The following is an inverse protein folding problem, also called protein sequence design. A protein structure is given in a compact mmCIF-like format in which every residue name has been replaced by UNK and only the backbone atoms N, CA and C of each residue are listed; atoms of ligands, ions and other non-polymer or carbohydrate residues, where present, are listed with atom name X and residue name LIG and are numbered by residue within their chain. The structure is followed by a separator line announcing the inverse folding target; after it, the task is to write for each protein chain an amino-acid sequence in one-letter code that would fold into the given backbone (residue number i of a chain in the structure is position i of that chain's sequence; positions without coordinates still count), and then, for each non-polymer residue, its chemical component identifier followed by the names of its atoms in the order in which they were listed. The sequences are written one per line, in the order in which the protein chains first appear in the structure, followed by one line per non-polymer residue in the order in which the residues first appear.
data_IF_552831848369
#
_entry.id   IF_552831848369
#
_cell.length_a   1.000
_cell.length_b   1.000
_cell.length_c   1.000
_cell.angle_alpha   90.00
_cell.angle_beta   90.00
_cell.angle_gamma   90.00
#
_symmetry.space_group_name_H-M   'P 1'
#
loop_
_entity.id
_entity.type
_entity.pdbx_description
1 polymer ?
#
# COMPACT_ATOMS: atom_id res chain seq x y z
N UNK A 1 13.62 14.71 -9.50
CA UNK A 1 12.72 14.84 -8.67
C UNK A 1 12.26 13.38 -8.66
N UNK A 2 12.04 12.90 -6.96
CA UNK A 2 11.78 12.19 -6.20
C UNK A 2 10.41 11.28 -6.67
N UNK A 3 10.76 9.81 -6.60
CA UNK A 3 9.36 9.34 -6.51
C UNK A 3 8.11 9.65 -5.53
N UNK A 4 6.91 10.01 -5.97
CA UNK A 4 6.44 10.21 -5.20
C UNK A 4 5.88 8.68 -4.24
N UNK A 5 6.00 9.00 -2.68
CA UNK A 5 5.71 7.64 -2.05
C UNK A 5 4.64 7.96 -0.74
N UNK A 6 3.86 6.68 -0.49
CA UNK A 6 2.82 7.03 0.33
C UNK A 6 3.03 5.71 1.27
N UNK A 7 2.50 5.41 2.61
CA UNK A 7 2.57 4.34 3.30
C UNK A 7 1.67 3.64 3.26
N UNK A 8 2.21 1.81 2.89
CA UNK A 8 1.59 1.01 2.62
C UNK A 8 0.82 0.01 3.45
N UNK A 9 -0.12 -0.87 3.17
CA UNK A 9 -0.87 -1.43 4.37
C UNK A 9 0.12 -2.60 5.21
N UNK A 10 1.07 -2.86 5.32
CA UNK A 10 2.01 -3.70 6.16
C UNK A 10 1.34 -3.54 7.87
N UNK A 11 1.82 -2.26 7.63
CA UNK A 11 1.21 -1.80 9.83
C UNK A 11 0.19 -2.00 10.09
N UNK A 12 -0.93 -1.78 8.97
CA UNK A 12 -2.49 -2.06 9.07
C UNK A 12 -2.64 -3.67 9.04
N UNK A 13 -2.09 -4.38 8.16
CA UNK A 13 -1.83 -6.21 7.95
C UNK A 13 -1.43 -6.54 9.15
N UNK A 14 -0.43 -5.87 10.12
CA UNK A 14 0.33 -6.56 11.05
C UNK A 14 -0.82 -5.94 12.43
N UNK A 15 -1.65 -4.76 12.51
CA UNK A 15 -2.54 -4.74 13.74
C UNK A 15 -3.49 -5.58 13.55
N UNK A 16 -4.18 -6.19 12.23
CA UNK A 16 -5.32 -7.01 12.33
C UNK A 16 -5.03 -8.27 11.89
N UNK A 17 -3.52 -9.19 12.17
CA UNK A 17 -2.99 -10.12 11.69
C UNK A 17 -3.21 -11.48 10.56
N UNK A 18 -3.31 -10.28 9.84
CA UNK A 18 -2.95 -10.68 8.48
C UNK A 18 -1.16 -10.99 8.33
N UNK A 19 -0.90 -11.64 7.30
CA UNK A 19 0.02 -12.08 6.99
C UNK A 19 0.62 -11.01 6.04
N UNK A 20 2.23 -10.51 7.10
CA UNK A 20 2.79 -9.13 6.54
C UNK A 20 4.26 -9.70 6.72
N UNK A 21 5.18 -9.65 5.20
CA UNK A 21 6.86 -10.23 5.50
C UNK A 21 7.52 -8.21 6.29
N UNK A 22 7.13 -7.15 6.17
CA UNK A 22 7.41 -6.28 5.58
C UNK A 22 7.28 -5.35 7.38
N UNK A 23 8.22 -4.94 7.82
CA UNK A 23 7.85 -4.36 9.09
C UNK A 23 7.47 -2.85 8.71
N UNK A 24 7.65 -2.14 7.48
CA UNK A 24 7.45 -1.00 6.78
C UNK A 24 7.33 -1.33 5.15
N UNK A 25 6.58 -0.73 4.04
CA UNK A 25 6.13 -1.16 3.21
C UNK A 25 5.65 0.55 2.51
N UNK A 26 5.34 0.43 1.54
CA UNK A 26 5.15 1.82 0.57
C UNK A 26 4.72 1.64 -0.84
N UNK A 27 3.25 2.73 -1.04
CA UNK A 27 2.83 2.61 -2.36
C UNK A 27 3.46 3.87 -3.59
N UNK A 28 3.35 3.29 -4.76
CA UNK A 28 3.91 3.90 -5.76
C UNK A 28 3.15 4.16 -6.43
N UNK A 29 3.11 5.38 -7.91
CA UNK A 29 3.20 4.72 -9.09
C UNK A 29 3.26 4.05 -9.62
N UNK A 30 2.51 3.08 -10.69
CA UNK A 30 3.29 1.90 -11.07
C UNK A 30 3.85 2.25 -12.72
N UNK A 31 4.37 3.56 -12.84
CA UNK A 31 5.40 4.25 -13.90
C UNK A 31 6.28 4.00 -13.05
N UNK A 32 6.90 4.18 -11.88
CA UNK A 32 8.01 4.65 -10.93
C UNK A 32 8.10 3.35 -10.31
N UNK A 33 7.82 2.51 -10.75
CA UNK A 33 8.28 0.66 -10.56
C UNK A 33 9.65 0.29 -11.13
N UNK A 34 10.00 0.50 -12.20
CA UNK A 34 11.38 0.49 -12.92
C UNK A 34 12.22 1.21 -11.86
N UNK A 35 11.88 2.59 -11.34
CA UNK A 35 12.86 3.01 -11.02
C UNK A 35 13.47 2.94 -9.20
N UNK A 36 12.72 1.79 -8.70
CA UNK A 36 12.92 1.10 -7.44
C UNK A 36 13.63 -0.14 -7.62
N UNK A 37 14.79 0.06 -6.38
CA UNK A 37 15.80 -1.40 -6.63
C UNK A 37 15.20 -3.01 -5.93
N UNK A 38 14.72 -2.66 -4.98
CA UNK A 38 13.92 -3.47 -3.99
C UNK A 38 12.25 -3.17 -4.02
N UNK A 39 11.91 -4.32 -4.05
CA UNK A 39 10.21 -4.40 -4.82
C UNK A 39 9.83 -5.29 -3.66
N UNK A 40 10.71 -6.13 -2.77
CA UNK A 40 9.66 -7.05 -1.87
C UNK A 40 8.88 -6.21 -0.51
N UNK A 41 8.60 -5.25 -0.31
CA UNK A 41 7.86 -4.28 0.15
C UNK A 41 6.87 -3.15 -0.76
N UNK A 42 6.65 -3.09 -1.64
CA UNK A 42 6.50 -1.89 -2.77
C UNK A 42 5.30 -2.53 -3.19
N UNK A 43 3.95 -1.29 -3.03
CA UNK A 43 3.09 -1.68 -3.41
C UNK A 43 2.74 -0.56 -4.74
N UNK A 44 2.10 -1.02 -6.35
CA UNK A 44 1.59 -0.30 -7.06
C UNK A 44 0.37 0.23 -7.41
N UNK A 45 0.16 1.38 -7.61
CA UNK A 45 -1.30 1.36 -7.66
C UNK A 45 -1.31 2.67 -9.17
N UNK A 46 -2.39 2.66 -9.96
CA UNK A 46 -2.41 2.77 -11.34
C UNK A 46 -2.78 4.61 -11.35
N UNK A 47 -3.59 4.86 -10.42
CA UNK A 47 -4.38 6.13 -10.14
C UNK A 47 -2.96 7.09 -9.71
N UNK A 48 -2.72 8.02 -10.41
CA UNK A 48 -1.91 9.08 -10.04
C UNK A 48 -2.12 10.46 -8.93
N UNK A 49 -3.69 10.19 -9.06
CA UNK A 49 -4.10 11.15 -7.28
C UNK A 49 -3.75 10.31 -6.14
N UNK A 50 -3.02 9.29 -6.26
CA UNK A 50 -3.09 8.46 -4.74
C UNK A 50 -2.55 9.23 -4.07
N UNK A 51 -1.43 10.11 -4.09
CA UNK A 51 -0.38 11.20 -3.34
C UNK A 51 -1.69 12.36 -2.76
N UNK A 52 -2.63 12.58 -3.78
CA UNK A 52 -3.41 13.63 -2.18
C UNK A 52 -4.87 13.39 -2.10
N UNK A 53 -4.96 12.01 -1.80
CA UNK A 53 -5.68 11.70 -0.98
C UNK A 53 -5.57 11.20 0.26
N UNK A 54 -6.48 13.08 1.14
CA UNK A 54 -6.13 12.35 2.15
C UNK A 54 -5.28 11.66 3.14
N UNK A 55 -4.16 12.27 4.04
CA UNK A 55 -3.11 12.23 4.71
C UNK A 55 -3.91 11.50 6.00
N UNK A 56 -3.34 10.74 6.67
CA UNK A 56 -3.15 9.84 8.30
C UNK A 56 -2.38 8.90 8.54
N UNK A 57 -1.39 8.99 8.63
CA UNK A 57 -0.26 7.88 9.49
C UNK A 57 -0.70 7.78 10.61
N UNK A 58 -0.71 6.11 11.00
CA UNK A 58 -0.95 5.78 12.22
C UNK A 58 -2.16 4.54 12.69
N UNK A 59 -3.05 4.60 11.98
CA UNK A 59 -4.14 3.46 12.02
C UNK A 59 -5.63 3.88 11.15
N UNK A 60 -5.86 3.29 10.08
CA UNK A 60 -7.13 2.99 9.51
C UNK A 60 -7.97 4.16 8.85
N UNK A 61 -8.35 4.11 8.08
CA UNK A 61 -7.94 3.95 6.25
C UNK A 61 -7.88 4.90 5.42
N UNK A 62 -6.22 4.82 4.95
CA UNK A 62 -5.57 5.94 4.59
C UNK A 62 -6.04 5.68 2.92
N UNK A 63 -6.36 4.47 2.40
CA UNK A 63 -7.17 4.53 1.08
C UNK A 63 -8.33 3.77 1.26
N UNK A 64 -9.52 4.54 0.28
CA UNK A 64 -11.14 3.69 0.56
C UNK A 64 -11.01 2.04 0.09
N UNK A 65 -11.49 1.10 0.52
CA UNK A 65 -11.56 0.28 0.50
C UNK A 65 -11.74 0.17 -1.15
N UNK A 66 -12.18 0.83 -1.87
CA UNK A 66 -12.30 0.85 -3.09
C UNK A 66 -10.61 0.85 -3.49
N UNK A 67 -10.09 2.07 -3.41
CA UNK A 67 -8.15 2.15 -3.47
C UNK A 67 -7.38 1.22 -2.91
N UNK A 68 -8.32 0.47 -2.00
CA UNK A 68 -7.10 -0.38 -1.30
C UNK A 68 -7.53 -1.87 -2.61
N UNK A 69 -8.44 -2.30 -3.48
CA UNK A 69 -8.98 -3.22 -4.28
C UNK A 69 -7.85 -2.85 -5.92
N UNK A 70 -7.56 -1.74 -5.02
CA UNK A 70 -6.94 -1.33 -6.75
C UNK A 70 -5.21 -1.14 -6.12
N UNK A 71 -4.61 -1.13 -5.10
CA UNK A 71 -3.18 -1.26 -4.69
C UNK A 71 -2.61 -3.00 -5.58
N UNK A 72 -1.71 -3.43 -6.16
CA UNK A 72 -1.22 -4.13 -6.80
C UNK A 72 0.67 -4.63 -5.95
N UNK A 73 0.49 -5.70 -5.36
CA UNK A 73 1.36 -6.76 -4.03
C UNK A 73 1.30 -7.80 -3.79
N UNK A 74 1.67 -8.75 -2.71
CA UNK A 74 1.68 -9.53 -2.52
C UNK A 74 0.32 -9.63 -1.97
N UNK A 75 -0.64 -10.88 -2.70
CA UNK A 75 -2.11 -11.05 -3.14
C UNK A 75 -2.87 -11.29 -1.67
N UNK A 76 -2.22 -12.43 -1.10
CA UNK A 76 -2.38 -12.69 0.50
C UNK A 76 -2.62 -11.44 1.75
N UNK A 77 -2.43 -10.59 1.57
CA UNK A 77 -2.28 -9.30 2.40
C UNK A 77 -3.92 -8.72 2.33
N UNK A 78 -3.99 -8.12 1.31
CA UNK A 78 -4.84 -7.20 0.65
C UNK A 78 -6.29 -8.31 0.91
N UNK A 79 -5.87 -9.56 0.31
CA UNK A 79 -7.87 -10.19 0.40
C UNK A 79 -8.00 -10.47 2.15
N UNK A 80 -6.77 -10.71 2.82
CA UNK A 80 -6.98 -10.39 4.47
C UNK A 80 -7.43 -9.74 5.16
N UNK A 81 -7.25 -7.73 5.06
CA UNK A 81 -7.00 -6.93 5.03
C UNK A 81 -9.15 -6.70 4.72
N UNK A 82 -9.36 -6.76 3.56
CA UNK A 82 -10.97 -6.74 3.14
C UNK A 82 -11.42 -7.82 3.56
N UNK A 83 -11.02 -8.84 3.70
CA UNK A 83 -12.15 -9.78 5.24
C UNK A 83 -12.55 -9.21 6.43
N UNK A 84 -11.42 -8.71 6.80
CA UNK A 84 -11.45 -7.72 8.25
C UNK A 84 -11.93 -6.40 8.53
N UNK A 85 -12.50 -5.69 7.69
CA UNK A 85 -13.07 -4.64 7.46
C UNK A 85 -14.50 -4.20 7.28
#
# INVERSE_FOLDING_TARGET
MGIPVVLGPALLAKALGCPTRCECDVVIHRDDLERVGSRDCVWTIEDPSFIHRHIWVGGYPHISLEDMAKIKGPSDVVECLLSRL
#
